data_IF_673887606877
#
_entry.id   IF_673887606877
#
_cell.length_a   1.000
_cell.length_b   1.000
_cell.length_c   1.000
_cell.angle_alpha   90.00
_cell.angle_beta   90.00
_cell.angle_gamma   90.00
#
_symmetry.space_group_name_H-M   'P 1'
#
loop_
_entity.id
_entity.type
_entity.pdbx_description
1 polymer ?
#
# COMPACT_ATOMS: atom_id res chain seq x y z
N UNK A 1 -25.72 1.92 -4.50
CA UNK A 1 -26.12 1.03 -5.22
C UNK A 1 -25.69 -0.27 -5.19
N UNK A 2 -26.50 -0.93 -4.62
CA UNK A 2 -25.66 -2.36 -4.02
C UNK A 2 -26.07 -3.39 -5.41
N UNK A 3 -24.43 -3.84 -5.79
CA UNK A 3 -24.64 -4.70 -6.97
C UNK A 3 -24.94 -6.08 -6.39
N UNK A 4 -25.53 -7.06 -6.98
CA UNK A 4 -25.31 -8.36 -6.47
C UNK A 4 -23.65 -8.56 -6.47
N UNK A 5 -23.96 -9.69 -5.08
CA UNK A 5 -22.75 -9.69 -4.14
C UNK A 5 -21.60 -10.91 -5.12
N UNK A 6 -22.67 -11.74 -5.93
CA UNK A 6 -21.65 -12.55 -7.67
C UNK A 6 -21.52 -11.30 -8.73
N UNK A 7 -21.72 -10.23 -8.64
CA UNK A 7 -21.38 -9.91 -9.45
C UNK A 7 -19.60 -9.24 -10.12
N UNK A 8 -19.25 -9.51 -11.24
CA UNK A 8 -18.43 -9.07 -11.53
C UNK A 8 -17.58 -7.42 -11.46
N UNK A 9 -16.70 -7.32 -10.77
CA UNK A 9 -16.30 -6.05 -10.79
C UNK A 9 -15.21 -5.39 -11.30
N UNK A 10 -15.22 -3.79 -11.76
CA UNK A 10 -14.37 -3.15 -12.99
C UNK A 10 -13.16 -3.06 -11.88
N UNK A 11 -11.88 -2.59 -12.65
CA UNK A 11 -10.84 -2.34 -11.34
C UNK A 11 -11.16 -0.70 -10.75
N UNK A 12 -12.04 0.09 -11.37
CA UNK A 12 -12.25 1.22 -10.94
C UNK A 12 -13.23 1.15 -9.72
N UNK A 13 -13.89 0.08 -9.94
CA UNK A 13 -14.91 0.23 -8.49
C UNK A 13 -14.32 -0.81 -7.40
N UNK A 14 -13.57 -1.65 -8.18
CA UNK A 14 -12.19 -2.40 -6.85
C UNK A 14 -11.65 -1.14 -6.06
N UNK A 15 -11.28 -0.44 -6.87
CA UNK A 15 -10.27 1.34 -6.47
C UNK A 15 -11.05 1.47 -5.59
N UNK A 16 -12.36 1.84 -5.81
CA UNK A 16 -13.67 2.75 -5.22
C UNK A 16 -13.54 1.72 -3.96
N UNK A 17 -14.09 0.92 -3.66
CA UNK A 17 -14.93 -0.01 -2.64
C UNK A 17 -13.56 -0.46 -2.01
N UNK A 18 -12.10 -0.05 -2.57
CA UNK A 18 -10.44 -0.53 -1.58
C UNK A 18 -9.94 0.69 -1.14
N UNK A 19 -10.76 2.17 -1.40
CA UNK A 19 -9.78 3.18 -1.42
C UNK A 19 -8.62 2.82 -1.70
N UNK A 20 -8.51 2.72 -2.73
CA UNK A 20 -6.88 2.26 -3.21
C UNK A 20 -6.69 2.81 -4.27
N UNK A 21 -5.32 3.50 -4.85
CA UNK A 21 -5.27 3.70 -6.32
C UNK A 21 -5.48 2.93 -7.46
N UNK A 22 -5.91 2.91 -8.73
CA UNK A 22 -5.79 1.71 -9.67
C UNK A 22 -4.87 1.28 -10.05
N UNK A 23 -3.43 2.37 -9.55
CA UNK A 23 -2.27 1.27 -10.40
C UNK A 23 -2.03 0.77 -9.33
N UNK A 24 -1.64 0.79 -8.15
CA UNK A 24 -1.61 -0.08 -7.34
C UNK A 24 -2.17 -1.67 -7.15
N UNK A 25 -3.48 -1.37 -7.67
CA UNK A 25 -4.18 -2.73 -8.21
C UNK A 25 -3.69 -3.64 -9.24
N UNK A 26 -3.05 -2.75 -10.05
CA UNK A 26 -2.12 -3.41 -11.34
C UNK A 26 -0.79 -3.98 -10.52
N UNK A 27 -0.11 -2.74 -9.93
CA UNK A 27 1.12 -3.23 -9.17
C UNK A 27 0.56 -5.30 -8.54
N UNK A 28 0.00 -4.86 -7.53
CA UNK A 28 -0.73 -6.47 -6.86
C UNK A 28 -0.93 -7.27 -7.86
N UNK A 29 -1.43 -7.02 -9.23
CA UNK A 29 -2.16 -8.20 -10.21
C UNK A 29 -0.44 -8.78 -10.23
N UNK A 30 0.74 -8.15 -10.09
CA UNK A 30 2.27 -8.54 -11.05
C UNK A 30 2.98 -9.11 -9.67
N UNK A 31 2.42 -8.98 -7.95
CA UNK A 31 3.16 -9.22 -6.98
C UNK A 31 2.02 -11.04 -6.27
N UNK A 32 0.93 -10.76 -6.78
CA UNK A 32 0.01 -11.91 -6.07
C UNK A 32 -0.49 -12.75 -7.03
N UNK A 33 0.01 -13.86 -7.64
CA UNK A 33 -0.05 -14.79 -8.57
C UNK A 33 -1.77 -15.20 -8.49
N UNK A 34 -2.46 -15.42 -7.21
CA UNK A 34 -3.77 -15.80 -7.16
C UNK A 34 -4.69 -14.70 -7.95
N UNK A 35 -4.29 -13.67 -7.67
CA UNK A 35 -5.16 -12.49 -8.53
C UNK A 35 -5.47 -12.45 -9.42
N UNK A 36 -6.21 -12.79 -10.60
CA UNK A 36 -6.51 -13.37 -12.02
C UNK A 36 -7.24 -12.40 -12.59
N UNK A 37 -6.92 -10.85 -13.26
CA UNK A 37 -8.33 -10.27 -13.71
C UNK A 37 -8.95 -11.07 -14.87
N UNK A 38 -10.01 -11.32 -15.28
CA UNK A 38 -10.26 -11.63 -16.35
C UNK A 38 -10.25 -10.55 -18.07
N UNK A 39 -9.57 -10.59 -18.73
CA UNK A 39 -9.11 -9.79 -19.53
C UNK A 39 -10.03 -9.64 -20.84
N UNK A 40 -11.38 -9.18 -21.22
CA UNK A 40 -12.19 -8.67 -22.07
C UNK A 40 -11.14 -8.12 -23.81
N UNK A 41 -12.14 -8.09 -24.47
CA UNK A 41 -11.56 -7.96 -25.63
C UNK A 41 -11.78 -6.33 -25.92
N UNK A 42 -11.54 -5.50 -24.94
CA UNK A 42 -10.83 -4.08 -25.22
C UNK A 42 -10.58 -3.84 -23.96
N UNK A 43 -9.66 -4.70 -23.61
CA UNK A 43 -8.51 -4.20 -22.61
C UNK A 43 -9.01 -3.99 -20.98
N UNK A 44 -10.27 -4.07 -20.56
CA UNK A 44 -10.62 -4.10 -19.34
C UNK A 44 -10.80 -4.92 -18.56
N UNK A 45 -9.95 -4.79 -17.90
CA UNK A 45 -9.89 -5.72 -16.10
C UNK A 45 -10.98 -6.16 -15.40
N UNK A 46 -11.76 -7.25 -15.06
CA UNK A 46 -12.69 -7.54 -14.52
C UNK A 46 -12.58 -8.46 -12.93
N UNK A 47 -12.55 -8.33 -11.82
CA UNK A 47 -12.24 -9.17 -11.01
C UNK A 47 -13.80 -9.94 -10.50
N UNK A 48 -13.23 -11.22 -10.05
CA UNK A 48 -14.40 -11.96 -9.23
C UNK A 48 -14.25 -11.47 -8.33
N UNK A 49 -16.06 -11.86 -7.23
CA UNK A 49 -15.97 -11.56 -6.28
C UNK A 49 -15.21 -11.90 -4.81
N UNK A 50 -14.83 -13.33 -5.63
CA UNK A 50 -13.82 -14.04 -5.06
C UNK A 50 -12.23 -13.63 -4.72
N UNK A 51 -12.03 -12.23 -5.84
CA UNK A 51 -10.35 -11.81 -5.92
C UNK A 51 -11.05 -10.89 -5.35
N UNK A 52 -12.21 -10.32 -5.20
CA UNK A 52 -12.20 -8.80 -4.50
C UNK A 52 -12.26 -9.08 -2.99
N UNK A 53 -12.81 -9.87 -2.24
CA UNK A 53 -12.58 -10.92 -1.08
C UNK A 53 -10.99 -10.92 -1.18
N UNK A 54 -10.16 -11.56 -1.69
CA UNK A 54 -8.87 -11.81 -1.68
C UNK A 54 -8.08 -10.42 -1.50
N UNK A 55 -7.92 -9.27 -2.21
CA UNK A 55 -7.82 -8.07 -2.56
C UNK A 55 -7.90 -7.11 -0.70
N UNK A 56 -9.69 -7.69 -0.09
CA UNK A 56 -9.43 -6.68 0.86
C UNK A 56 -8.50 -7.59 2.42
N UNK A 57 -8.20 -8.60 1.87
CA UNK A 57 -7.53 -9.37 3.14
C UNK A 57 -6.11 -9.14 2.51
N UNK A 58 -5.93 -8.95 1.27
CA UNK A 58 -4.38 -8.76 1.34
C UNK A 58 -4.39 -7.04 1.88
N UNK A 59 -4.88 -6.27 1.21
CA UNK A 59 -5.36 -5.07 1.96
C UNK A 59 -5.28 -4.30 3.70
N UNK A 60 -5.92 -5.61 4.31
CA UNK A 60 -5.57 -5.33 5.86
C UNK A 60 -4.44 -6.03 6.47
N UNK A 61 -3.99 -6.87 6.06
CA UNK A 61 -2.27 -7.38 6.17
C UNK A 61 -1.40 -6.14 5.70
N UNK A 62 -1.57 -5.97 4.75
CA UNK A 62 -0.41 -4.93 3.97
C UNK A 62 -0.65 -3.43 5.14
N UNK A 63 -1.96 -2.73 4.93
CA UNK A 63 -2.16 -1.79 6.41
C UNK A 63 -2.79 -1.88 6.98
N UNK A 64 -3.78 -2.29 7.62
CA UNK A 64 -3.91 -2.60 8.76
C UNK A 64 -2.69 -3.50 9.99
N UNK A 65 -2.31 -4.58 9.31
CA UNK A 65 -1.25 -5.31 10.36
C UNK A 65 0.29 -4.71 9.99
N UNK A 66 0.13 -4.13 9.12
CA UNK A 66 1.49 -3.48 8.64
C UNK A 66 3.05 -4.91 8.39
N UNK A 67 2.25 -5.80 7.43
CA UNK A 67 2.47 -6.80 6.58
C UNK A 67 3.35 -5.95 5.74
N UNK A 68 4.80 -6.54 5.15
CA UNK A 68 5.73 -6.54 3.61
C UNK A 68 5.02 -7.56 2.55
N UNK A 69 5.07 -6.88 1.52
CA UNK A 69 4.44 -7.99 0.37
C UNK A 69 4.77 -9.09 0.25
N UNK A 70 6.50 -9.54 0.67
CA UNK A 70 6.60 -10.68 1.08
C UNK A 70 6.31 -11.48 2.24
N UNK A 71 6.08 -10.56 2.98
CA UNK A 71 4.90 -11.50 4.70
C UNK A 71 3.64 -11.84 4.04
N UNK A 72 3.04 -11.02 3.09
CA UNK A 72 1.34 -11.76 2.75
C UNK A 72 2.01 -12.50 1.70
N UNK A 73 3.02 -12.69 0.84
CA UNK A 73 3.24 -13.99 0.04
C UNK A 73 3.41 -14.99 0.86
N UNK A 74 4.17 -15.18 1.97
CA UNK A 74 4.18 -15.86 2.36
C UNK A 74 3.16 -16.67 3.55
N UNK A 75 2.21 -15.74 4.25
CA UNK A 75 0.96 -16.19 4.48
C UNK A 75 0.00 -16.70 3.44
N UNK A 76 -0.19 -16.44 2.09
CA UNK A 76 -0.81 -16.92 1.00
C UNK A 76 -0.52 -18.53 0.90
N UNK A 77 1.13 -18.45 1.01
CA UNK A 77 1.48 -20.18 0.65
C UNK A 77 0.93 -21.13 1.90
N UNK A 78 1.26 -20.61 2.84
CA UNK A 78 0.79 -21.35 4.31
C UNK A 78 -0.02 -21.88 4.86
N UNK A 79 -1.12 -20.75 4.78
CA UNK A 79 -2.25 -20.65 5.11
C UNK A 79 -3.84 -20.58 3.92
N UNK A 80 -2.96 -20.45 2.94
CA UNK A 80 -4.02 -20.94 1.60
C UNK A 80 -4.59 -19.22 1.22
N UNK A 81 -5.40 -19.18 0.58
CA UNK A 81 -5.71 -17.89 -0.01
C UNK A 81 -7.32 -17.63 0.55
N UNK A 82 -7.72 -19.19 1.20
CA UNK A 82 -9.58 -19.29 1.86
C UNK A 82 -9.18 -18.10 3.08
N UNK A 83 -8.21 -18.34 3.94
CA UNK A 83 -7.59 -17.84 5.19
C UNK A 83 -7.59 -16.48 5.02
N UNK A 84 -7.13 -15.97 3.81
CA UNK A 84 -6.63 -14.53 4.09
C UNK A 84 -8.44 -13.80 3.34
N UNK A 85 -8.80 -14.48 2.40
CA UNK A 85 -10.22 -14.15 2.55
C UNK A 85 -11.19 -13.94 3.50
N UNK A 86 -10.87 -14.77 4.37
CA UNK A 86 -11.85 -14.80 5.69
C UNK A 86 -11.61 -13.60 6.24
N UNK A 87 -10.27 -12.84 6.53
CA UNK A 87 -9.95 -11.93 7.03
C UNK A 87 -10.84 -10.92 6.10
N UNK A 88 -11.64 -10.67 5.63
CA UNK A 88 -11.94 -9.29 4.27
C UNK A 88 -13.55 -9.20 5.33
N UNK A 89 -14.03 -9.89 5.95
CA UNK A 89 -15.09 -9.78 6.80
C UNK A 89 -15.01 -8.98 8.50
N UNK A 90 -13.76 -9.01 8.45
CA UNK A 90 -13.37 -8.44 9.52
C UNK A 90 -13.10 -6.79 9.65
N UNK A 91 -13.16 -6.01 8.12
CA UNK A 91 -13.22 -4.57 8.25
C UNK A 91 -13.25 -3.13 9.00
N UNK A 92 -12.86 -3.20 9.54
CA UNK A 92 -12.45 -2.18 10.52
C UNK A 92 -11.55 -1.21 10.11
N UNK A 93 -12.16 0.24 9.70
CA UNK A 93 -11.67 0.85 9.14
C UNK A 93 -10.08 1.42 9.13
N UNK A 94 -9.37 1.40 7.93
CA UNK A 94 -7.97 1.78 7.72
C UNK A 94 -7.91 2.76 6.48
N UNK A 95 -8.28 3.62 6.08
CA UNK A 95 -8.23 4.19 4.89
C UNK A 95 -6.87 4.44 4.02
N UNK A 96 -6.68 4.62 3.22
CA UNK A 96 -5.42 4.64 2.37
C UNK A 96 -4.89 6.49 2.21
N UNK A 97 -6.09 7.17 2.19
CA UNK A 97 -6.15 8.89 2.36
C UNK A 97 -5.19 9.29 3.32
N UNK A 98 -5.53 8.52 4.31
CA UNK A 98 -5.20 8.79 6.01
C UNK A 98 -3.39 8.24 6.24
N UNK A 99 -2.74 7.39 4.89
CA UNK A 99 -1.33 7.00 4.98
C UNK A 99 -0.66 8.02 3.93
N UNK A 100 -1.47 8.47 2.90
CA UNK A 100 -0.81 9.46 1.90
C UNK A 100 -0.71 10.73 2.28
N UNK A 101 -2.07 11.67 3.08
CA UNK A 101 -0.88 12.55 4.09
C UNK A 101 -0.17 12.03 4.37
N UNK A 102 0.02 11.26 5.66
CA UNK A 102 0.94 11.65 6.20
C UNK A 102 2.49 11.44 6.08
N UNK A 103 2.56 10.28 4.65
CA UNK A 103 3.99 10.56 3.65
C UNK A 103 3.82 11.62 2.73
N UNK A 104 2.93 12.43 2.45
CA UNK A 104 2.64 13.64 1.40
C UNK A 104 3.23 14.66 2.18
N UNK A 105 2.37 14.69 3.43
CA UNK A 105 3.40 16.04 4.30
C UNK A 105 4.73 16.14 4.71
N UNK A 106 5.29 14.56 4.24
CA UNK A 106 6.93 14.93 4.04
C UNK A 106 7.34 15.51 3.17
N UNK A 107 6.66 15.58 1.96
CA UNK A 107 7.59 15.66 0.60
C UNK A 107 6.86 17.41 0.27
N UNK A 108 6.26 17.82 0.54
CA UNK A 108 6.39 19.41 0.95
C UNK A 108 7.72 20.26 0.92
N UNK A 109 8.85 20.12 0.02
CA UNK A 109 9.29 21.48 0.50
C UNK A 109 9.04 22.80 -0.31
N UNK A 110 9.25 23.84 0.84
CA UNK A 110 8.50 25.22 -0.12
C UNK A 110 9.05 25.58 -1.43
N UNK A 111 8.51 25.50 -1.48
CA UNK A 111 8.49 26.74 -3.25
C UNK A 111 9.53 27.49 -3.26
N UNK A 112 10.81 27.35 -3.72
CA UNK A 112 11.67 28.83 -4.23
C UNK A 112 12.05 28.32 -5.42
N UNK A 113 12.22 29.57 -5.96
CA UNK A 113 13.10 29.53 -7.75
C UNK A 113 13.07 28.61 -8.72
N UNK A 114 12.21 28.98 -9.37
CA UNK A 114 11.96 29.19 -11.02
C UNK A 114 13.20 29.07 -11.89
N UNK A 115 13.79 28.44 -12.03
CA UNK A 115 15.41 28.48 -13.24
C UNK A 115 14.54 28.34 -14.86
N UNK A 116 14.73 29.12 -15.79
CA UNK A 116 13.97 29.34 -16.66
C UNK A 116 14.72 28.02 -17.66
N UNK A 117 13.47 27.46 -18.23
CA UNK A 117 14.28 26.74 -19.58
C UNK A 117 14.20 27.72 -20.73
N UNK A 118 15.76 27.13 -21.44
CA UNK A 118 15.45 28.25 -22.21
C UNK A 118 16.27 27.25 -23.51
N UNK A 119 14.61 26.98 -24.35
CA UNK A 119 15.52 26.27 -25.37
C UNK A 119 14.41 26.14 -26.52
N UNK A 120 12.94 26.28 -26.77
CA UNK A 120 12.01 25.71 -27.60
C UNK A 120 12.69 26.30 -28.85
N UNK A 121 13.50 26.06 -30.20
CA UNK A 121 13.44 26.26 -31.34
C UNK A 121 12.42 25.02 -32.49
N UNK A 122 11.15 26.13 -32.11
CA UNK A 122 10.08 25.22 -33.85
C UNK A 122 11.30 24.82 -34.54
N UNK A 123 10.79 23.36 -35.06
CA UNK A 123 11.09 23.40 -36.33
C UNK A 123 10.10 22.05 -36.67
N UNK A 124 9.23 22.46 -37.88
CA UNK A 124 8.34 21.20 -38.16
C UNK A 124 8.84 20.85 -39.49
N UNK A 125 7.94 19.43 -39.49
CA UNK A 125 8.25 18.36 -40.37
C UNK A 125 9.43 17.45 -40.41
N UNK A 126 9.46 16.14 -40.32
CA UNK A 126 9.27 14.82 -41.16
C UNK A 126 8.95 13.76 -40.80
N UNK A 127 8.46 12.17 -41.22
CA UNK A 127 8.24 10.92 -41.74
C UNK A 127 8.96 10.49 -40.19
N UNK A 128 7.83 9.45 -39.31
CA UNK A 128 8.68 8.44 -38.67
C UNK A 128 8.35 7.28 -39.51
N UNK A 129 8.06 6.91 -40.37
CA UNK A 129 9.00 5.52 -41.18
C UNK A 129 9.16 4.36 -40.18
N UNK A 130 8.22 3.55 -39.48
CA UNK A 130 9.31 2.24 -38.85
C UNK A 130 10.12 1.94 -39.60
N UNK A 131 10.70 1.39 -38.55
CA UNK A 131 11.58 -0.04 -38.58
C UNK A 131 12.02 -0.56 -37.20
N UNK A 132 11.76 -1.38 -36.34
CA UNK A 132 11.89 -2.32 -35.88
C UNK A 132 13.64 -2.61 -34.67
N UNK A 133 13.38 -2.71 -33.08
CA UNK A 133 14.18 -3.03 -32.85
C UNK A 133 15.01 -2.42 -31.86
N UNK A 134 14.66 -1.86 -30.35
CA UNK A 134 14.81 -1.43 -29.29
C UNK A 134 14.12 -2.07 -27.95
N UNK A 135 14.10 -3.67 -27.84
CA UNK A 135 13.58 -4.01 -26.51
C UNK A 135 14.48 -3.26 -25.36
N UNK A 136 13.53 -2.74 -24.38
CA UNK A 136 14.18 -2.29 -23.34
C UNK A 136 14.85 -3.42 -22.69
N UNK A 137 15.95 -3.36 -22.31
CA UNK A 137 17.05 -4.28 -21.51
C UNK A 137 16.86 -4.05 -20.21
N UNK A 138 16.44 -4.77 -19.67
CA UNK A 138 15.82 -4.84 -18.06
C UNK A 138 17.30 -5.24 -17.58
N UNK A 139 18.24 -5.66 -17.59
CA UNK A 139 19.41 -5.81 -16.82
C UNK A 139 19.54 -4.75 -15.86
N UNK A 140 18.23 -4.64 -14.72
CA UNK A 140 18.48 -3.95 -13.31
C UNK A 140 18.50 -4.95 -12.63
N UNK A 141 18.96 -6.20 -12.44
CA UNK A 141 19.71 -7.14 -11.69
C UNK A 141 20.23 -6.79 -11.39
N UNK A 142 20.90 -7.10 -10.50
CA UNK A 142 22.23 -6.06 -9.44
C UNK A 142 22.45 -4.79 -9.32
N UNK A 143 21.89 -4.41 -9.02
CA UNK A 143 21.37 -3.28 -8.02
C UNK A 143 22.11 -3.78 -6.28
N UNK A 144 23.49 -4.28 -6.01
CA UNK A 144 23.96 -4.26 -4.56
C UNK A 144 22.67 -3.41 -3.51
N UNK A 145 22.31 -4.13 -3.09
CA UNK A 145 21.12 -3.65 -2.01
C UNK A 145 21.89 -2.96 -1.04
N UNK A 146 23.13 -2.78 -0.73
CA UNK A 146 24.31 -2.09 -0.14
C UNK A 146 23.99 -0.15 -0.39
N UNK A 147 23.88 -0.01 -1.91
CA UNK A 147 23.69 0.90 -2.19
C UNK A 147 22.53 1.75 -2.09
N UNK A 148 21.28 1.08 -2.47
CA UNK A 148 20.00 1.55 -2.17
C UNK A 148 19.93 1.99 -0.60
N UNK A 149 20.11 1.03 0.59
CA UNK A 149 20.21 1.47 1.42
C UNK A 149 21.13 2.45 2.02
N UNK A 150 22.33 2.14 1.33
CA UNK A 150 23.52 3.85 1.56
C UNK A 150 22.55 4.90 0.78
N UNK A 151 22.16 5.22 0.20
CA UNK A 151 21.86 6.42 -0.61
C UNK A 151 20.11 6.54 0.29
N UNK A 152 19.35 5.65 1.00
CA UNK A 152 18.03 5.97 2.00
C UNK A 152 18.96 6.28 3.28
N UNK A 153 20.10 5.75 3.86
CA UNK A 153 20.74 6.34 4.75
C UNK A 153 21.43 7.65 4.83
N UNK A 154 22.38 7.83 3.70
CA UNK A 154 22.85 9.44 3.38
C UNK A 154 21.83 10.52 3.01
N UNK A 155 20.92 10.10 2.66
CA UNK A 155 19.82 11.16 2.11
C UNK A 155 18.98 11.25 3.89
N UNK A 156 19.50 10.91 4.90
CA UNK A 156 18.47 10.99 5.76
C UNK A 156 19.25 11.19 7.51
N UNK A 157 20.02 12.38 7.19
CA UNK A 157 20.37 12.78 8.82
C UNK A 157 19.75 13.99 9.23
N UNK A 158 18.35 13.78 8.57
CA UNK A 158 17.63 14.49 9.21
C UNK A 158 17.42 13.94 10.57
N UNK A 159 16.94 14.76 11.84
CA UNK A 159 16.63 14.16 13.11
C UNK A 159 15.83 13.52 12.79
N UNK A 160 15.70 12.64 13.96
CA UNK A 160 14.79 12.04 14.27
C UNK A 160 13.87 12.60 14.54
N UNK A 161 12.10 12.20 14.52
CA UNK A 161 11.04 13.10 14.61
C UNK A 161 10.45 12.93 16.22
N UNK A 162 10.91 14.42 16.83
CA UNK A 162 11.12 14.34 18.14
C UNK A 162 10.05 13.84 18.55
N UNK A 163 10.48 12.77 19.97
CA UNK A 163 9.16 12.08 20.45
C UNK A 163 8.20 12.45 20.72
N UNK A 164 7.03 11.59 21.33
CA UNK A 164 5.95 11.54 21.28
C UNK A 164 5.46 13.15 21.75
N UNK A 165 4.61 14.08 21.23
CA UNK A 165 4.15 15.29 21.11
C UNK A 165 3.46 15.28 22.89
N UNK A 166 3.98 16.19 23.54
CA UNK A 166 3.74 16.44 25.06
C UNK A 166 2.28 15.34 25.76
N UNK A 167 1.09 16.01 25.05
CA UNK A 167 0.07 15.66 24.76
C UNK A 167 -0.55 13.70 24.43
N UNK A 168 0.56 13.29 23.72
CA UNK A 168 0.53 11.99 23.40
C UNK A 168 1.30 11.07 24.28
N UNK A 169 2.16 11.81 24.65
CA UNK A 169 2.96 11.19 26.27
C UNK A 169 1.69 10.95 27.19
N UNK A 170 0.82 11.79 27.59
CA UNK A 170 0.15 12.06 28.87
C UNK A 170 -0.61 11.12 28.43
N UNK A 171 -1.20 11.06 27.28
CA UNK A 171 -2.75 9.79 26.97
C UNK A 171 -1.59 8.96 27.18
N UNK A 172 -1.08 8.47 26.14
CA UNK A 172 -0.35 6.96 26.61
C UNK A 172 -0.21 6.81 28.04
N UNK A 173 0.57 7.47 29.18
CA UNK A 173 0.73 7.19 30.42
C UNK A 173 -0.84 7.16 30.94
N UNK A 174 -1.89 7.86 30.96
CA UNK A 174 -2.95 7.67 30.76
C UNK A 174 -3.97 6.10 31.23
N UNK A 175 -3.33 5.68 29.46
CA UNK A 175 -3.79 4.50 29.23
C UNK A 175 -3.01 3.16 29.97
N UNK A 176 -1.87 3.51 30.10
CA UNK A 176 -1.00 2.52 30.71
C UNK A 176 -1.77 1.83 32.16
N UNK A 177 -1.96 3.21 32.58
CA UNK A 177 -2.49 3.42 33.99
C UNK A 177 -3.37 2.79 34.40
N UNK A 178 -4.52 2.83 33.14
CA UNK A 178 -5.70 2.06 33.22
C UNK A 178 -5.32 0.68 33.18
N UNK A 179 -4.75 -0.23 31.77
CA UNK A 179 -4.43 -1.19 31.53
C UNK A 179 -3.94 -1.75 32.69
N UNK A 180 -2.82 -0.88 34.20
CA UNK A 180 -2.63 -1.81 35.16
C UNK A 180 -3.21 -1.76 35.77
N UNK A 181 -4.36 -1.01 36.25
CA UNK A 181 -5.22 -1.52 37.26
C UNK A 181 -6.10 -2.41 36.67
N UNK A 182 -6.60 -2.39 35.35
CA UNK A 182 -7.34 -4.21 34.96
C UNK A 182 -6.85 -5.14 34.86
N UNK A 183 -5.48 -4.87 35.38
CA UNK A 183 -4.35 -6.37 35.39
C UNK A 183 -4.56 -6.86 37.01
N UNK A 184 -4.46 -5.71 37.64
CA UNK A 184 -4.37 -5.92 39.06
C UNK A 184 -5.60 -6.26 39.78
N UNK A 185 -6.81 -6.19 39.04
CA UNK A 185 -8.34 -6.22 39.36
C UNK A 185 -8.49 -8.46 39.21
N UNK A 186 -7.94 -8.11 38.25
CA UNK A 186 -7.68 -9.74 37.76
C UNK A 186 -7.18 -10.40 38.35
N UNK A 187 -5.77 -10.05 38.36
CA UNK A 187 -4.50 -10.77 39.63
C UNK A 187 -5.45 -10.81 41.17
N UNK A 188 -6.03 -10.27 41.49
CA UNK A 188 -7.02 -10.07 42.95
C UNK A 188 -7.93 -11.23 42.57
N UNK A 189 -8.69 -10.77 41.51
CA UNK A 189 -9.97 -11.60 41.52
C UNK A 189 -9.60 -12.96 41.02
N UNK A 190 -8.55 -13.51 40.62
CA UNK A 190 -7.97 -14.67 40.64
C UNK A 190 -7.53 -15.43 41.63
N UNK A 191 -6.86 -14.41 42.89
CA UNK A 191 -6.21 -14.98 43.73
C UNK A 191 -7.21 -15.41 45.34
N UNK A 192 -8.80 -14.56 44.27
CA UNK A 192 -9.80 -14.95 46.28
C UNK A 192 -11.12 -15.91 45.37
N UNK A 193 -10.60 -16.80 44.55
CA UNK A 193 -11.44 -18.03 43.88
C UNK A 193 -10.56 -19.17 44.13
#
# INVERSE_FOLDING_TARGET
MDKAPDAFRTISEVAQELDIPQHVLRFWETRFSQIKPMKRSGGRRYYRPDDVDLLKGIRRLLYGEGYTIRGVQRILKEHGVKSVQGLADSAAAVSFGAIEDAIGASLMEPEDEEAPIKGVTDTDDDDYQGDEEEGIDFRFTEIDDEEILTTFRKGGAAAAPAGPSALDRERLERVLGDLVACRDMLDQALKDG
#
